data_IF_420352129936
#
_entry.id   IF_420352129936
#
_cell.length_a   1.000
_cell.length_b   1.000
_cell.length_c   1.000
_cell.angle_alpha   90.00
_cell.angle_beta   90.00
_cell.angle_gamma   90.00
#
_symmetry.space_group_name_H-M   'P 1'
#
loop_
_entity.id
_entity.type
_entity.pdbx_description
1 polymer ?
#
# COMPACT_ATOMS: atom_id res chain seq x y z
N UNK A 1 6.79 -24.23 10.06
CA UNK A 1 5.72 -25.85 10.26
C UNK A 1 7.21 -27.01 9.76
N UNK A 2 7.95 -26.96 8.88
CA UNK A 2 8.74 -27.96 8.37
C UNK A 2 9.91 -28.04 9.59
N UNK A 3 11.05 -26.89 9.91
CA UNK A 3 11.69 -26.55 10.41
C UNK A 3 11.73 -26.90 11.79
N UNK A 4 10.40 -26.65 12.26
CA UNK A 4 9.90 -26.56 13.68
C UNK A 4 9.76 -28.53 14.21
N UNK A 5 9.32 -29.00 13.21
CA UNK A 5 9.55 -30.21 13.18
C UNK A 5 10.53 -31.46 13.60
N UNK A 6 11.52 -30.51 12.66
CA UNK A 6 13.19 -30.74 13.26
C UNK A 6 13.52 -30.73 14.32
N UNK A 7 13.34 -29.68 14.86
CA UNK A 7 13.72 -29.12 16.39
C UNK A 7 12.93 -29.92 17.49
N UNK A 8 12.08 -30.08 17.09
CA UNK A 8 10.89 -31.13 18.12
C UNK A 8 11.62 -32.52 18.35
N UNK A 9 12.06 -33.06 17.13
CA UNK A 9 12.58 -34.53 16.75
C UNK A 9 14.29 -34.45 17.42
N UNK A 10 15.22 -33.67 17.49
CA UNK A 10 16.20 -33.70 17.93
C UNK A 10 16.36 -33.00 19.56
N UNK A 11 15.25 -32.44 20.13
CA UNK A 11 14.86 -31.73 21.69
C UNK A 11 14.13 -33.71 21.71
N UNK A 12 13.92 -34.45 21.46
CA UNK A 12 13.25 -35.41 22.15
C UNK A 12 14.64 -36.45 21.77
N UNK A 13 15.44 -36.71 20.89
CA UNK A 13 16.41 -36.99 20.98
C UNK A 13 17.42 -36.70 21.89
N UNK A 14 17.71 -36.03 22.54
CA UNK A 14 18.46 -35.38 23.61
C UNK A 14 18.52 -35.25 24.78
N UNK A 15 16.88 -35.75 24.72
CA UNK A 15 16.26 -35.71 26.03
C UNK A 15 15.59 -34.39 27.00
N UNK A 16 15.55 -33.57 25.93
CA UNK A 16 15.30 -32.32 26.70
C UNK A 16 13.68 -32.21 26.44
N UNK A 17 13.06 -33.01 25.82
CA UNK A 17 11.41 -32.68 26.23
C UNK A 17 11.28 -34.40 26.06
N UNK A 18 10.06 -35.09 26.66
CA UNK A 18 9.58 -36.12 27.19
C UNK A 18 8.33 -36.31 26.12
N UNK A 19 8.45 -38.32 25.43
CA UNK A 19 7.70 -37.89 24.46
C UNK A 19 6.27 -37.67 24.84
N UNK A 20 5.65 -38.48 26.46
CA UNK A 20 4.38 -37.97 27.38
C UNK A 20 3.80 -36.33 27.01
N UNK A 21 5.47 -35.51 26.81
CA UNK A 21 4.83 -33.77 26.85
C UNK A 21 3.91 -33.86 25.25
N UNK A 22 4.12 -34.50 24.11
CA UNK A 22 3.79 -34.50 22.50
C UNK A 22 2.79 -34.88 22.84
N UNK A 23 2.79 -35.78 23.54
CA UNK A 23 1.43 -36.66 23.58
C UNK A 23 0.17 -36.39 23.87
N UNK A 24 1.04 -35.31 25.17
CA UNK A 24 -0.35 -34.40 25.30
C UNK A 24 -0.89 -33.80 24.67
N UNK A 25 -0.14 -32.77 24.05
CA UNK A 25 -0.14 -31.48 23.19
C UNK A 25 -0.69 -32.25 21.72
N UNK A 26 -0.35 -33.41 21.11
CA UNK A 26 -1.13 -33.86 20.09
C UNK A 26 -2.81 -34.33 20.55
N UNK A 27 -3.03 -35.30 21.68
CA UNK A 27 -4.12 -35.22 22.77
C UNK A 27 -5.36 -33.99 22.11
N UNK A 28 -4.83 -33.03 22.69
CA UNK A 28 -5.57 -31.55 22.80
C UNK A 28 -5.48 -31.14 21.20
N UNK A 29 -5.01 -31.34 20.49
CA UNK A 29 -5.03 -30.78 18.66
C UNK A 29 -6.29 -31.70 18.30
N UNK A 30 -6.28 -33.15 18.38
CA UNK A 30 -6.77 -34.25 18.38
C UNK A 30 -8.23 -34.18 18.73
N UNK A 31 -8.10 -34.30 19.96
CA UNK A 31 -9.21 -33.57 20.64
C UNK A 31 -10.33 -32.34 19.73
N UNK A 32 -9.59 -31.67 20.02
CA UNK A 32 -10.64 -30.30 19.18
C UNK A 32 -11.11 -30.75 17.37
N UNK A 33 -10.04 -31.85 16.94
CA UNK A 33 -10.24 -32.41 15.86
C UNK A 33 -11.85 -32.95 15.52
N UNK A 34 -12.00 -33.57 16.61
CA UNK A 34 -12.75 -34.91 16.77
C UNK A 34 -13.77 -34.27 17.28
N UNK A 35 -13.93 -33.22 17.77
CA UNK A 35 -14.83 -31.83 18.36
C UNK A 35 -15.52 -31.62 17.20
N UNK A 36 -14.71 -30.77 16.23
CA UNK A 36 -15.14 -30.48 14.80
C UNK A 36 -15.36 -31.08 13.78
N UNK A 37 -15.45 -32.89 14.39
CA UNK A 37 -16.01 -33.61 13.35
C UNK A 37 -14.99 -33.55 12.16
N UNK A 38 -13.80 -33.35 12.00
CA UNK A 38 -13.10 -33.87 11.23
C UNK A 38 -12.67 -34.78 10.77
N UNK A 39 -12.82 -35.99 11.24
CA UNK A 39 -12.93 -37.49 11.27
C UNK A 39 -13.94 -38.09 10.53
N UNK A 40 -15.06 -37.50 11.30
CA UNK A 40 -16.71 -38.11 10.94
C UNK A 40 -16.74 -38.37 9.19
N UNK A 41 -17.95 -39.22 8.43
CA UNK A 41 -18.54 -38.50 7.28
C UNK A 41 -18.96 -37.25 6.91
N UNK A 42 -18.58 -36.92 5.47
CA UNK A 42 -18.42 -35.91 5.49
C UNK A 42 -20.36 -35.74 5.21
N UNK A 43 -21.27 -36.22 4.78
CA UNK A 43 -22.96 -36.30 5.30
C UNK A 43 -22.83 -35.64 6.61
N UNK A 44 -22.65 -36.44 7.70
CA UNK A 44 -22.55 -36.02 9.12
C UNK A 44 -22.51 -34.23 9.12
N UNK A 45 -21.57 -34.05 8.57
CA UNK A 45 -21.17 -32.34 9.13
C UNK A 45 -22.41 -31.75 8.42
N UNK A 46 -23.05 -30.74 9.38
CA UNK A 46 -24.03 -29.78 8.46
C UNK A 46 -23.31 -28.40 7.78
N UNK A 47 -22.15 -28.21 7.40
CA UNK A 47 -21.31 -27.17 6.73
C UNK A 47 -20.54 -28.14 5.55
N UNK A 48 -20.25 -29.35 5.49
CA UNK A 48 -19.70 -29.92 4.45
C UNK A 48 -20.17 -29.88 2.88
N UNK A 49 -21.38 -29.27 2.82
CA UNK A 49 -22.19 -29.05 2.09
C UNK A 49 -22.27 -27.89 1.80
N UNK A 50 -21.53 -26.81 2.06
CA UNK A 50 -21.32 -25.18 1.93
C UNK A 50 -20.28 -25.36 0.52
N UNK A 51 -20.72 -24.94 -0.31
CA UNK A 51 -19.56 -24.73 -2.15
C UNK A 51 -19.43 -23.78 -1.71
N UNK A 52 -19.19 -22.97 -2.82
CA UNK A 52 -18.66 -21.66 -3.52
C UNK A 52 -19.74 -20.51 -3.54
N UNK A 53 -20.95 -21.39 -3.98
CA UNK A 53 -21.82 -20.74 -4.08
C UNK A 53 -22.43 -19.54 -2.93
N UNK A 54 -22.21 -20.11 -1.82
CA UNK A 54 -22.54 -19.06 -0.40
C UNK A 54 -21.35 -17.69 -0.44
N UNK A 55 -20.79 -18.07 -1.31
CA UNK A 55 -20.04 -16.80 -1.59
C UNK A 55 -20.83 -15.52 -2.19
N UNK A 56 -20.84 -14.48 -1.27
CA UNK A 56 -21.44 -12.92 -2.32
C UNK A 56 -22.84 -13.67 -2.71
N UNK A 57 -23.69 -14.26 -1.97
CA UNK A 57 -25.09 -14.71 -2.17
C UNK A 57 -25.89 -13.39 -1.82
N UNK A 58 -26.69 -13.03 -2.67
CA UNK A 58 -27.93 -12.92 -2.20
C UNK A 58 -27.98 -12.50 -1.00
N UNK A 59 -28.02 -13.20 0.03
CA UNK A 59 -28.48 -13.36 1.44
C UNK A 59 -27.47 -12.48 2.45
N UNK A 60 -25.96 -12.92 1.87
CA UNK A 60 -24.76 -12.39 2.44
C UNK A 60 -24.75 -11.09 2.33
N UNK A 61 -24.66 -11.08 1.24
CA UNK A 61 -24.77 -9.14 0.60
C UNK A 61 -25.81 -8.38 1.43
N UNK A 62 -26.83 -8.90 1.41
CA UNK A 62 -28.06 -8.09 2.59
C UNK A 62 -27.60 -8.16 3.68
N UNK A 63 -26.88 -8.99 4.30
CA UNK A 63 -26.50 -8.86 6.25
C UNK A 63 -24.82 -7.83 6.26
N UNK A 64 -24.17 -8.20 4.80
CA UNK A 64 -23.36 -7.27 4.97
C UNK A 64 -23.35 -5.81 4.83
N UNK A 65 -24.71 -5.58 4.17
CA UNK A 65 -25.18 -4.03 4.09
C UNK A 65 -25.61 -3.58 5.21
N UNK A 66 -26.76 -4.64 5.93
CA UNK A 66 -27.21 -4.21 7.34
C UNK A 66 -26.38 -3.88 7.95
N UNK A 67 -25.30 -4.98 8.12
CA UNK A 67 -24.09 -5.06 9.16
C UNK A 67 -23.26 -3.00 8.66
N UNK A 68 -22.92 -2.88 7.88
CA UNK A 68 -22.73 -1.50 7.32
C UNK A 68 -23.30 -0.65 8.03
N UNK A 69 -24.52 -0.21 7.88
CA UNK A 69 -25.72 0.17 8.09
C UNK A 69 -25.66 0.62 9.52
N UNK A 70 -25.56 -0.70 10.25
CA UNK A 70 -25.81 -0.84 12.02
C UNK A 70 -24.45 -0.32 12.70
N UNK A 71 -23.36 -0.42 11.45
CA UNK A 71 -22.32 0.40 12.29
C UNK A 71 -21.86 1.21 11.54
N UNK A 72 -23.03 2.31 11.78
CA UNK A 72 -22.48 3.78 11.27
C UNK A 72 -22.57 4.64 12.49
N UNK A 73 -22.00 5.75 13.02
CA UNK A 73 -22.08 5.98 14.14
C UNK A 73 -22.38 7.67 13.60
N UNK A 74 -23.56 8.56 13.93
CA UNK A 74 -24.20 9.88 14.07
C UNK A 74 -23.14 10.52 15.07
N UNK A 75 -21.85 11.16 14.77
CA UNK A 75 -20.70 11.94 15.97
C UNK A 75 -21.44 13.27 16.24
N UNK A 76 -22.26 14.24 15.29
CA UNK A 76 -22.80 15.48 15.32
C UNK A 76 -23.57 15.42 14.10
N UNK A 77 -24.89 16.48 13.81
CA UNK A 77 -25.70 16.77 13.19
C UNK A 77 -26.20 17.89 13.42
N UNK A 78 -25.42 19.13 13.65
CA UNK A 78 -25.84 20.86 14.06
C UNK A 78 -26.36 21.23 13.08
N UNK A 79 -28.28 22.05 13.22
CA UNK A 79 -28.54 22.40 12.31
C UNK A 79 -29.31 21.53 11.48
N UNK A 80 -29.73 20.15 11.58
CA UNK A 80 -30.44 19.20 11.18
C UNK A 80 -29.92 18.95 9.62
N UNK A 81 -28.65 19.21 9.67
CA UNK A 81 -27.94 19.06 7.77
C UNK A 81 -28.29 18.02 7.12
N UNK A 82 -28.00 16.79 8.24
CA UNK A 82 -28.77 15.55 7.43
C UNK A 82 -30.29 14.82 8.08
N UNK A 83 -30.45 14.14 7.03
CA UNK A 83 -30.50 13.69 5.77
C UNK A 83 -30.77 14.53 5.20
N UNK A 84 -29.40 14.55 4.13
CA UNK A 84 -29.02 15.77 3.14
C UNK A 84 -30.39 15.41 1.46
N UNK A 85 -31.13 16.42 1.30
CA UNK A 85 -32.36 16.77 0.33
C UNK A 85 -31.90 16.10 -0.72
N UNK A 86 -33.05 15.20 -1.18
CA UNK A 86 -32.81 14.27 -2.20
C UNK A 86 -32.61 15.08 -3.53
N UNK A 87 -33.13 16.25 -3.18
CA UNK A 87 -33.48 17.20 -4.37
C UNK A 87 -32.40 18.49 -4.48
N UNK A 88 -31.26 17.81 -4.21
CA UNK A 88 -29.89 18.63 -3.82
C UNK A 88 -29.42 18.39 -5.48
N UNK A 89 -29.13 19.80 -6.19
CA UNK A 89 -28.94 19.56 -7.39
C UNK A 89 -27.02 19.69 -7.51
N UNK A 90 -26.41 20.56 -6.82
CA UNK A 90 -24.81 20.35 -6.83
C UNK A 90 -24.44 19.42 -5.49
N UNK A 91 -23.43 18.43 -5.63
CA UNK A 91 -23.18 17.89 -4.65
C UNK A 91 -21.92 17.80 -5.16
N UNK A 92 -20.78 17.94 -3.97
CA UNK A 92 -19.18 18.08 -4.34
C UNK A 92 -19.24 16.76 -3.21
N UNK A 93 -18.31 15.78 -3.64
CA UNK A 93 -17.75 14.30 -2.93
C UNK A 93 -16.55 14.68 -3.29
N UNK A 94 -15.64 14.91 -1.82
CA UNK A 94 -13.99 14.82 -2.09
C UNK A 94 -13.32 13.96 -1.24
N UNK A 95 -12.20 14.04 -1.19
CA UNK A 95 -11.29 12.94 -0.12
C UNK A 95 -10.93 11.33 -0.73
N UNK A 96 -9.61 11.28 -0.12
CA UNK A 96 -9.01 10.13 -0.65
C UNK A 96 -9.64 8.68 -0.38
N UNK A 97 -10.96 8.60 0.23
CA UNK A 97 -11.67 7.28 0.11
C UNK A 97 -12.62 7.60 -0.64
N UNK A 98 -12.85 8.53 -1.15
CA UNK A 98 -14.41 8.77 -1.84
C UNK A 98 -14.55 7.45 -2.92
N UNK A 99 -13.73 7.37 -3.67
CA UNK A 99 -13.51 6.63 -4.69
C UNK A 99 -12.65 4.87 -4.79
N UNK A 100 -12.31 4.66 -3.56
CA UNK A 100 -11.12 3.47 -3.59
C UNK A 100 -12.24 2.35 -3.06
N UNK A 101 -12.39 1.48 -3.83
CA UNK A 101 -12.90 0.08 -3.43
C UNK A 101 -12.01 -0.54 -2.43
N UNK A 102 -10.73 -0.38 -2.75
CA UNK A 102 -10.08 -1.45 -2.15
C UNK A 102 -9.65 -1.10 -0.75
N UNK A 103 -10.06 0.80 0.33
CA UNK A 103 -10.50 0.49 1.33
C UNK A 103 -10.91 0.07 1.70
N UNK A 104 -12.15 -0.19 1.28
CA UNK A 104 -13.33 -0.97 1.80
C UNK A 104 -13.11 -2.59 2.65
N UNK A 105 -11.45 -3.46 1.74
CA UNK A 105 -11.02 -4.34 2.75
C UNK A 105 -10.11 -3.89 3.23
N UNK A 106 -10.45 -4.57 4.40
CA UNK A 106 -9.56 -4.46 5.40
C UNK A 106 -8.37 -5.82 5.42
N UNK A 107 -7.44 -5.81 6.26
CA UNK A 107 -6.00 -6.39 6.55
C UNK A 107 -6.22 -7.83 5.89
N UNK A 108 -7.50 -8.42 6.60
CA UNK A 108 -7.98 -9.68 6.13
C UNK A 108 -8.93 -9.85 5.35
N UNK A 109 -10.09 -9.19 4.80
CA UNK A 109 -10.53 -9.04 4.03
C UNK A 109 -10.11 -10.11 2.77
N UNK A 110 -11.41 -10.08 2.76
CA UNK A 110 -11.27 -11.14 1.51
C UNK A 110 -11.11 -10.57 -0.57
N UNK A 111 -11.21 -10.98 -1.66
CA UNK A 111 -11.17 -10.43 -2.53
C UNK A 111 -13.06 -10.50 -3.11
N UNK A 112 -13.65 -9.63 -2.95
CA UNK A 112 -14.77 -9.72 -3.95
C UNK A 112 -14.88 -9.66 -5.10
N UNK A 113 -15.44 -10.08 -5.86
CA UNK A 113 -15.69 -9.65 -7.58
C UNK A 113 -15.93 -7.88 -7.66
N UNK A 114 -16.08 -7.72 -9.18
CA UNK A 114 -16.34 -6.41 -9.00
C UNK A 114 -17.44 -5.69 -8.81
N UNK A 115 -18.34 -7.12 -9.05
CA UNK A 115 -20.18 -6.78 -9.39
C UNK A 115 -20.30 -6.62 -7.36
N UNK A 116 -19.46 -6.39 -6.66
CA UNK A 116 -19.56 -6.83 -4.93
C UNK A 116 -19.08 -5.92 -4.73
N UNK A 117 -18.50 -4.90 -5.27
CA UNK A 117 -16.96 -3.65 -4.94
C UNK A 117 -18.34 -2.41 -4.94
N UNK A 118 -18.67 -1.74 -4.24
CA UNK A 118 -19.53 -0.33 -4.55
C UNK A 118 -18.79 0.77 -3.73
N UNK A 119 -17.86 2.06 -4.67
CA UNK A 119 -17.29 2.84 -3.79
C UNK A 119 -18.10 4.08 -2.97
N UNK A 120 -18.18 4.56 -2.37
CA UNK A 120 -19.04 5.14 -1.71
C UNK A 120 -19.67 7.02 -2.64
N UNK A 121 -18.76 6.97 -3.39
CA UNK A 121 -19.25 7.84 -4.31
C UNK A 121 -20.19 6.99 -5.50
N UNK A 122 -19.91 5.86 -5.78
CA UNK A 122 -21.37 5.31 -6.73
C UNK A 122 -22.11 4.87 -5.85
N UNK A 123 -22.57 4.66 -4.58
CA UNK A 123 -23.47 5.02 -3.82
C UNK A 123 -24.38 6.13 -3.62
N UNK A 124 -23.15 7.13 -3.47
CA UNK A 124 -23.95 8.50 -3.42
C UNK A 124 -24.56 9.24 -4.45
N UNK A 125 -23.55 8.49 -5.89
CA UNK A 125 -24.49 8.49 -7.11
C UNK A 125 -25.45 8.29 -7.51
N UNK A 126 -25.94 7.05 -7.27
CA UNK A 126 -27.17 6.42 -6.91
C UNK A 126 -28.09 6.65 -6.55
N UNK A 127 -27.92 8.07 -5.17
CA UNK A 127 -29.12 8.05 -4.20
C UNK A 127 -29.31 9.29 -4.72
N UNK A 128 -28.87 9.74 -5.45
CA UNK A 128 -28.88 11.87 -6.13
C UNK A 128 -29.09 11.54 -7.66
N UNK A 129 -29.92 10.46 -7.89
CA UNK A 129 -29.56 10.80 -9.78
C UNK A 129 -29.61 12.10 -10.76
N UNK A 130 -30.58 12.66 -10.00
CA UNK A 130 -30.88 14.44 -10.66
C UNK A 130 -29.34 15.72 -10.02
N UNK A 131 -28.53 14.75 -9.52
CA UNK A 131 -27.68 15.87 -8.92
C UNK A 131 -26.51 15.93 -9.99
N UNK A 132 -26.21 17.41 -9.84
CA UNK A 132 -24.31 17.33 -10.50
C UNK A 132 -23.38 17.52 -9.48
N UNK A 133 -22.73 15.53 -9.91
CA UNK A 133 -21.96 15.46 -8.49
C UNK A 133 -20.57 15.93 -9.28
N UNK A 134 -19.85 17.00 -8.52
CA UNK A 134 -18.27 17.01 -8.33
C UNK A 134 -17.71 15.95 -7.37
N UNK A 135 -16.49 15.74 -8.29
CA UNK A 135 -16.07 14.64 -7.71
C UNK A 135 -14.34 15.12 -7.76
N UNK A 136 -13.73 15.24 -6.72
CA UNK A 136 -11.98 14.77 -6.59
C UNK A 136 -11.41 14.08 -5.59
N UNK A 137 -10.84 13.72 -6.00
CA UNK A 137 -10.03 12.89 -4.56
C UNK A 137 -9.17 13.74 -4.16
N UNK A 138 -9.23 15.26 -3.99
CA UNK A 138 -8.55 16.18 -3.09
C UNK A 138 -7.18 16.46 -2.53
N UNK A 139 -6.74 14.77 -1.94
CA UNK A 139 -5.48 15.07 -1.20
C UNK A 139 -5.18 12.78 -1.42
N UNK A 140 -3.80 12.94 -1.01
CA UNK A 140 -3.34 11.33 -1.13
C UNK A 140 -4.16 11.15 0.49
N UNK A 141 -3.78 9.70 1.22
CA UNK A 141 -4.15 9.29 2.26
C UNK A 141 -3.62 9.85 3.36
N UNK A 142 -2.46 10.39 3.64
CA UNK A 142 -1.77 10.78 4.69
C UNK A 142 -0.71 11.50 4.23
N UNK A 143 -0.27 11.94 2.68
CA UNK A 143 0.82 12.46 2.55
C UNK A 143 0.23 14.31 2.22
N UNK A 144 0.99 15.42 2.63
CA UNK A 144 0.56 16.61 2.37
C UNK A 144 1.10 17.54 1.41
N UNK A 145 1.92 16.25 0.54
CA UNK A 145 2.40 16.77 -0.77
C UNK A 145 1.66 16.34 -1.81
N UNK A 146 1.96 17.12 -2.67
CA UNK A 146 1.41 16.17 -4.34
C UNK A 146 2.73 15.83 -5.16
N UNK A 147 3.24 14.90 -5.35
CA UNK A 147 4.45 13.93 -5.54
C UNK A 147 4.39 14.12 -7.23
N UNK A 148 5.00 14.93 -8.19
CA UNK A 148 5.24 14.43 -9.45
C UNK A 148 6.33 14.04 -9.64
N UNK A 149 6.03 12.65 -10.29
CA UNK A 149 6.94 11.64 -10.60
C UNK A 149 8.08 11.77 -11.85
N UNK A 150 8.98 11.81 -11.96
CA UNK A 150 10.40 12.10 -12.79
C UNK A 150 11.16 10.45 -13.30
N UNK A 151 10.81 9.46 -13.08
CA UNK A 151 10.92 8.33 -13.40
C UNK A 151 10.79 8.31 -15.03
N UNK A 152 9.59 8.55 -15.07
CA UNK A 152 9.71 8.29 -16.52
C UNK A 152 10.22 9.36 -17.51
N UNK A 153 10.51 10.43 -17.33
CA UNK A 153 11.62 11.50 -18.43
C UNK A 153 13.04 11.11 -18.40
N UNK A 154 13.35 10.44 -17.55
CA UNK A 154 14.88 10.02 -17.83
C UNK A 154 14.95 9.60 -19.18
N UNK A 155 15.81 9.83 -19.78
CA UNK A 155 16.54 9.35 -21.24
C UNK A 155 15.58 9.59 -22.01
N UNK A 156 15.30 10.89 -21.87
CA UNK A 156 14.47 11.43 -23.05
C UNK A 156 13.17 10.53 -23.17
N UNK A 157 12.65 10.78 -21.88
CA UNK A 157 11.11 10.08 -21.72
C UNK A 157 11.26 8.40 -22.11
N UNK A 158 12.25 7.73 -22.20
CA UNK A 158 12.22 5.90 -21.99
C UNK A 158 12.03 5.56 -21.18
N UNK A 159 12.38 6.45 -19.17
CA UNK A 159 12.64 5.87 -18.18
C UNK A 159 13.90 5.71 -17.68
N UNK A 160 14.52 5.34 -16.67
CA UNK A 160 15.56 4.92 -16.11
C UNK A 160 15.61 3.57 -16.55
N UNK A 161 17.11 3.37 -17.03
CA UNK A 161 17.67 2.22 -17.58
C UNK A 161 18.31 1.12 -16.24
N UNK A 162 17.99 0.09 -16.15
CA UNK A 162 17.94 -0.53 -15.04
C UNK A 162 18.97 -1.94 -15.76
N UNK A 163 20.12 -2.30 -14.95
CA UNK A 163 20.66 -3.41 -15.47
C UNK A 163 20.77 -4.59 -14.04
N UNK A 164 21.05 -5.83 -14.75
CA UNK A 164 20.76 -6.81 -13.53
C UNK A 164 21.73 -7.42 -13.87
N UNK A 165 22.40 -8.01 -12.71
CA UNK A 165 23.50 -9.14 -12.35
C UNK A 165 23.38 -10.08 -11.76
N UNK A 166 23.47 -11.65 -12.06
CA UNK A 166 23.50 -13.00 -11.06
C UNK A 166 24.91 -12.97 -10.27
N UNK A 167 25.19 -11.92 -9.71
CA UNK A 167 26.15 -11.70 -8.39
C UNK A 167 26.00 -10.46 -7.72
N UNK A 168 26.95 -10.02 -6.75
CA UNK A 168 26.57 -9.13 -5.74
C UNK A 168 27.19 -7.86 -6.28
N UNK A 169 28.52 -7.95 -7.04
CA UNK A 169 29.40 -7.16 -7.44
C UNK A 169 29.68 -6.27 -7.77
N UNK A 170 28.42 -6.22 -9.09
CA UNK A 170 27.99 -5.41 -10.07
C UNK A 170 28.97 -5.58 -11.77
N UNK A 171 29.44 -7.07 -11.34
CA UNK A 171 30.70 -7.20 -12.24
C UNK A 171 30.02 -8.16 -13.79
N UNK A 172 31.29 -8.33 -14.56
CA UNK A 172 30.56 -8.66 -15.97
C UNK A 172 29.92 -8.38 -16.34
N UNK A 173 29.11 -8.86 -17.30
CA UNK A 173 27.89 -8.44 -18.56
C UNK A 173 26.59 -8.47 -17.34
N UNK A 174 25.67 -7.88 -17.53
CA UNK A 174 24.46 -7.56 -17.26
C UNK A 174 23.82 -8.94 -17.76
N UNK A 175 22.81 -9.91 -17.04
CA UNK A 175 22.13 -10.56 -17.09
C UNK A 175 20.62 -10.19 -17.90
N UNK A 176 20.43 -8.79 -17.70
CA UNK A 176 19.46 -8.11 -18.01
C UNK A 176 19.52 -6.60 -17.98
N UNK A 177 19.09 -6.20 -19.38
CA UNK A 177 19.12 -4.97 -19.44
C UNK A 177 17.55 -4.23 -19.76
N UNK A 178 16.72 -3.69 -18.83
CA UNK A 178 15.81 -3.17 -19.69
C UNK A 178 15.23 -1.24 -18.72
N UNK A 179 14.30 -0.39 -19.16
CA UNK A 179 13.74 0.56 -19.06
C UNK A 179 12.70 0.50 -18.26
N UNK A 180 12.50 1.45 -17.62
CA UNK A 180 11.17 1.13 -16.17
C UNK A 180 10.88 2.74 -16.31
N UNK A 181 9.46 2.87 -16.02
CA UNK A 181 9.02 4.75 -15.19
C UNK A 181 8.90 4.42 -13.88
N UNK A 182 8.85 2.95 -13.15
CA UNK A 182 8.75 2.80 -11.92
C UNK A 182 9.96 2.20 -11.41
N UNK A 183 10.42 1.91 -9.71
CA UNK A 183 11.51 1.17 -9.24
C UNK A 183 10.35 0.65 -8.55
N UNK A 184 10.10 -0.89 -8.23
CA UNK A 184 9.08 -1.66 -7.60
C UNK A 184 9.41 -2.89 -7.87
N UNK A 185 10.58 -3.24 -7.19
CA UNK A 185 11.19 -4.79 -7.62
C UNK A 185 11.19 -5.16 -6.15
N UNK A 186 10.55 -6.44 -5.58
CA UNK A 186 10.71 -7.61 -4.83
C UNK A 186 10.46 -9.11 -5.20
N UNK A 187 11.32 -9.85 -4.32
CA UNK A 187 11.18 -11.14 -4.76
C UNK A 187 10.40 -11.94 -3.96
N UNK A 188 9.47 -10.49 -2.69
CA UNK A 188 8.53 -11.47 -1.97
C UNK A 188 7.08 -11.53 -2.68
N UNK A 189 6.77 -12.58 -2.38
CA UNK A 189 5.76 -13.21 -3.51
C UNK A 189 5.94 -13.01 -5.07
N UNK A 190 7.41 -13.26 -5.29
CA UNK A 190 7.68 -13.25 -7.00
C UNK A 190 8.90 -13.87 -6.92
N UNK A 191 8.95 -14.67 -8.35
CA UNK A 191 10.02 -15.57 -8.33
C UNK A 191 11.39 -15.11 -8.79
N UNK A 192 11.57 -13.36 -8.59
CA UNK A 192 12.50 -12.47 -8.86
C UNK A 192 12.12 -10.88 -9.57
N UNK A 193 13.53 -10.05 -9.71
CA UNK A 193 12.89 -8.77 -10.07
C UNK A 193 12.69 -9.09 -11.91
N UNK A 194 13.49 -9.82 -12.49
CA UNK A 194 12.99 -10.23 -13.55
C UNK A 194 13.50 -11.58 -14.38
N UNK A 195 12.70 -11.96 -15.16
CA UNK A 195 12.88 -13.29 -15.93
C UNK A 195 14.66 -13.16 -16.11
N UNK A 196 15.46 -14.47 -15.57
CA UNK A 196 16.49 -15.05 -15.67
C UNK A 196 17.64 -13.84 -14.79
N UNK A 197 17.21 -13.71 -13.56
CA UNK A 197 17.53 -12.65 -12.91
C UNK A 197 17.60 -13.77 -11.65
N UNK A 198 18.68 -13.88 -10.67
CA UNK A 198 19.09 -14.31 -9.73
C UNK A 198 18.14 -13.99 -8.75
N UNK A 199 17.48 -14.91 -7.54
CA UNK A 199 16.53 -14.59 -6.33
C UNK A 199 17.51 -14.13 -5.11
N UNK A 200 18.55 -14.76 -5.05
CA UNK A 200 19.41 -15.16 -4.06
C UNK A 200 20.72 -14.06 -4.07
N UNK A 201 20.95 -13.79 -5.41
CA UNK A 201 22.73 -13.04 -5.44
C UNK A 201 22.70 -12.61 -6.90
N UNK A 202 22.18 -11.25 -6.62
CA UNK A 202 21.70 -10.19 -7.23
C UNK A 202 22.17 -9.03 -6.77
N UNK A 203 22.81 -7.92 -8.23
CA UNK A 203 22.69 -6.61 -8.07
C UNK A 203 22.06 -6.00 -9.10
N UNK A 204 21.84 -5.20 -8.98
CA UNK A 204 21.24 -4.00 -10.06
C UNK A 204 22.12 -2.67 -9.91
N UNK A 205 21.97 -1.64 -11.45
CA UNK A 205 22.49 -0.33 -11.56
C UNK A 205 20.78 0.09 -12.08
N UNK A 206 20.55 0.87 -11.58
CA UNK A 206 19.52 1.92 -12.39
C UNK A 206 20.44 3.44 -12.56
N UNK A 207 19.94 3.36 -13.71
CA UNK A 207 21.04 4.81 -14.58
C UNK A 207 19.88 5.64 -15.16
N UNK A 208 20.47 6.88 -15.75
CA UNK A 208 19.94 7.84 -16.82
C UNK A 208 20.43 8.57 -16.41
N UNK A 209 20.42 9.58 -17.55
CA UNK A 209 19.94 11.25 -17.79
C UNK A 209 18.81 12.08 -17.17
N UNK A 210 18.60 13.29 -16.67
CA UNK A 210 17.23 13.74 -16.13
C UNK A 210 17.52 15.05 -16.58
N UNK A 211 17.07 15.43 -17.91
CA UNK A 211 17.48 17.20 -17.54
C UNK A 211 16.60 17.99 -17.00
N UNK A 212 16.52 18.57 -16.05
CA UNK A 212 15.57 19.85 -14.81
C UNK A 212 14.93 20.42 -15.90
N UNK A 213 13.27 20.75 -15.23
CA UNK A 213 12.48 21.38 -15.58
C UNK A 213 11.86 22.47 -14.36
N UNK A 214 12.71 22.61 -13.77
CA UNK A 214 12.53 23.05 -12.04
C UNK A 214 14.25 23.57 -11.84
N UNK A 215 14.19 24.70 -10.92
CA UNK A 215 15.41 25.18 -10.14
C UNK A 215 14.93 24.33 -8.84
N UNK A 216 15.45 24.01 -8.08
CA UNK A 216 15.28 23.24 -6.42
C UNK A 216 15.99 22.27 -5.66
N UNK A 217 14.82 21.49 -4.82
CA UNK A 217 15.32 20.43 -4.50
C UNK A 217 14.75 18.80 -5.11
N UNK A 218 15.07 18.22 -5.92
CA UNK A 218 14.99 17.01 -6.23
C UNK A 218 14.76 16.04 -5.58
N UNK A 219 13.61 15.45 -5.21
CA UNK A 219 13.45 14.58 -4.16
C UNK A 219 13.88 13.29 -4.36
N UNK A 220 14.23 12.77 -3.67
CA UNK A 220 14.13 10.87 -3.66
C UNK A 220 13.91 10.35 -2.85
N UNK A 221 13.31 8.77 -2.85
CA UNK A 221 13.20 7.84 -2.15
C UNK A 221 13.53 6.20 -2.54
N UNK A 222 14.35 5.82 -1.83
CA UNK A 222 15.03 4.80 -1.79
C UNK A 222 14.72 3.77 -0.83
N UNK A 223 14.32 2.91 -0.63
CA UNK A 223 13.82 1.23 0.21
C UNK A 223 14.50 -0.02 -0.49
N UNK A 224 15.63 -0.82 0.35
CA UNK A 224 16.29 -1.43 0.01
C UNK A 224 16.51 -2.33 1.11
N UNK A 225 16.38 -3.84 1.12
CA UNK A 225 16.89 -4.82 2.12
C UNK A 225 18.33 -4.53 2.79
N UNK A 226 18.95 -3.83 2.04
CA UNK A 226 20.97 -4.24 1.95
C UNK A 226 21.64 -3.20 2.00
N UNK A 227 20.90 -1.54 1.45
CA UNK A 227 21.34 -0.46 1.59
C UNK A 227 21.63 -0.35 -0.22
N UNK A 228 22.43 0.82 -0.27
CA UNK A 228 22.07 1.52 -1.66
C UNK A 228 23.49 2.47 -1.99
N UNK A 229 24.05 2.54 -3.09
CA UNK A 229 24.82 4.24 -3.17
C UNK A 229 23.80 4.86 -4.30
N UNK A 230 23.50 5.93 -4.07
CA UNK A 230 23.29 7.14 -5.31
C UNK A 230 24.06 7.84 -5.75
N UNK A 231 24.45 8.39 -6.66
CA UNK A 231 25.45 9.31 -7.50
C UNK A 231 24.85 10.10 -8.09
N UNK A 232 25.12 11.52 -8.41
CA UNK A 232 24.68 12.03 -9.15
C UNK A 232 25.69 13.15 -10.21
N UNK A 233 25.85 13.04 -11.13
CA UNK A 233 26.80 13.16 -12.43
C UNK A 233 28.67 13.19 -11.33
N UNK A 234 28.37 11.55 -11.06
CA UNK A 234 29.66 11.25 -10.46
C UNK A 234 29.90 10.92 -9.30
N UNK A 235 29.18 11.81 -8.62
CA UNK A 235 29.27 12.16 -7.04
C UNK A 235 28.64 11.34 -6.18
N UNK A 236 28.81 11.05 -5.21
CA UNK A 236 28.06 9.93 -4.23
C UNK A 236 27.63 11.36 -3.15
N UNK A 237 25.67 11.22 -3.62
CA UNK A 237 25.01 11.99 -2.59
C UNK A 237 24.44 11.14 -1.47
N UNK A 238 25.02 9.97 -1.71
CA UNK A 238 24.52 9.22 -0.70
C UNK A 238 24.76 7.51 -0.52
N UNK A 239 25.43 6.81 0.82
CA UNK A 239 26.22 5.54 0.45
C UNK A 239 24.51 5.28 1.82
N UNK A 240 23.66 4.98 2.11
CA UNK A 240 23.08 4.28 2.83
C UNK A 240 23.54 2.67 3.12
N UNK A 241 24.06 2.69 4.07
CA UNK A 241 23.97 1.01 4.74
C UNK A 241 23.09 0.37 4.89
N UNK A 242 23.03 -0.72 4.59
CA UNK A 242 21.91 -1.85 5.44
C UNK A 242 21.48 -1.09 6.73
N UNK A 243 20.34 -0.79 6.52
CA UNK A 243 19.68 -0.44 7.96
C UNK A 243 19.81 -1.51 9.14
N UNK A 244 20.54 -1.71 10.36
CA UNK A 244 20.01 -2.58 11.19
C UNK A 244 18.71 -3.35 11.30
N UNK A 245 18.46 -4.35 11.39
CA UNK A 245 17.29 -4.82 11.38
C UNK A 245 15.97 -3.90 12.11
N UNK A 246 15.49 -3.71 10.37
CA UNK A 246 14.14 -3.08 10.97
C UNK A 246 12.79 -4.21 10.35
N UNK A 247 12.28 -4.05 11.71
CA UNK A 247 11.80 -5.35 11.88
C UNK A 247 11.01 -5.93 10.92
N UNK A 248 10.55 -7.44 10.92
CA UNK A 248 9.55 -7.86 10.27
C UNK A 248 7.91 -6.88 10.26
N UNK A 249 7.95 -5.87 10.04
CA UNK A 249 6.73 -5.19 10.46
C UNK A 249 6.45 -5.11 8.22
N UNK A 250 5.60 -5.53 7.97
CA UNK A 250 4.75 -5.84 6.64
C UNK A 250 5.01 -4.01 6.13
N UNK A 251 5.75 -2.98 6.77
CA UNK A 251 5.59 -1.52 6.44
C UNK A 251 4.43 -1.03 6.50
N UNK A 252 3.84 -1.21 6.59
CA UNK A 252 2.20 -1.09 7.24
C UNK A 252 2.78 0.63 7.51
N UNK A 253 1.54 2.05 7.05
CA UNK A 253 1.56 2.60 8.09
C UNK A 253 2.94 3.52 8.39
N UNK A 254 3.76 3.77 7.34
CA UNK A 254 5.36 4.30 7.41
C UNK A 254 5.56 5.34 5.75
N UNK A 255 5.66 6.34 6.20
CA UNK A 255 5.26 7.68 5.46
C UNK A 255 6.87 7.51 5.03
N UNK A 256 7.13 7.01 3.64
CA UNK A 256 8.58 7.19 2.83
C UNK A 256 9.53 8.32 3.37
N UNK A 257 10.84 8.09 3.87
CA UNK A 257 11.73 9.06 3.96
C UNK A 257 12.00 9.99 3.36
N UNK A 258 11.68 11.36 2.48
CA UNK A 258 12.44 11.83 1.36
C UNK A 258 13.74 12.68 1.70
N UNK A 259 14.47 12.28 0.63
CA UNK A 259 15.83 13.02 0.79
C UNK A 259 16.05 14.12 -0.40
N UNK A 260 17.26 15.30 -0.89
CA UNK A 260 17.00 15.71 -2.03
C UNK A 260 18.13 15.77 -2.38
N UNK A 261 18.41 16.15 -3.54
CA UNK A 261 19.90 17.21 -4.55
C UNK A 261 19.21 17.97 -4.80
N UNK A 262 20.07 19.47 -4.93
CA UNK A 262 19.95 20.56 -6.03
C UNK A 262 19.59 20.19 -7.42
N UNK A 263 18.57 20.76 -7.79
CA UNK A 263 18.71 21.08 -9.74
C UNK A 263 18.55 22.28 -9.75
N UNK A 264 19.03 22.37 -10.89
CA UNK A 264 18.43 23.81 -12.25
C UNK A 264 18.14 23.43 -12.84
N UNK A 265 16.64 24.59 -13.24
CA UNK A 265 16.33 24.52 -14.89
C UNK A 265 17.15 24.41 -15.80
N UNK A 266 16.92 23.31 -17.04
CA UNK A 266 17.81 22.94 -18.14
C UNK A 266 19.20 22.57 -18.25
N UNK A 267 19.81 21.86 -16.85
CA UNK A 267 20.71 21.45 -17.12
C UNK A 267 20.67 19.98 -16.85
N UNK A 268 21.37 18.92 -17.23
CA UNK A 268 21.49 17.56 -17.67
C UNK A 268 22.00 16.68 -16.56
N UNK A 269 21.76 15.88 -15.61
CA UNK A 269 22.30 15.02 -14.45
C UNK A 269 22.36 13.95 -14.68
N UNK A 270 23.70 13.27 -14.16
CA UNK A 270 23.64 11.77 -14.46
C UNK A 270 23.49 11.51 -13.09
N UNK A 271 22.03 10.26 -13.47
CA UNK A 271 22.25 9.69 -11.77
C UNK A 271 21.95 8.08 -12.16
N UNK A 272 23.04 7.63 -11.00
CA UNK A 272 22.76 6.24 -11.07
C UNK A 272 22.71 5.78 -10.08
N UNK A 273 22.14 4.57 -9.36
CA UNK A 273 21.79 3.82 -8.30
C UNK A 273 22.32 2.71 -8.01
N UNK A 274 23.41 2.17 -7.15
CA UNK A 274 23.86 0.71 -7.16
C UNK A 274 22.83 0.24 -6.34
N UNK A 275 22.69 -0.89 -6.59
CA UNK A 275 22.19 -1.82 -4.93
C UNK A 275 22.71 -3.07 -5.24
N UNK A 276 23.28 -4.03 -4.24
CA UNK A 276 24.00 -5.10 -4.06
C UNK A 276 22.92 -6.00 -2.89
N UNK A 277 22.21 -7.42 -3.40
CA UNK A 277 21.40 -7.96 -2.52
C UNK A 277 22.27 -8.29 -1.48
N UNK A 278 21.67 -8.07 -0.05
CA UNK A 278 22.25 -9.29 1.26
C UNK A 278 22.34 -11.00 1.45
N UNK A 279 22.64 -10.89 2.35
CA UNK A 279 22.20 -12.35 2.54
C UNK A 279 20.74 -12.89 3.16
N UNK A 280 19.75 -11.90 3.07
CA UNK A 280 17.89 -11.76 3.31
C UNK A 280 17.16 -12.71 2.64
N UNK A 281 16.34 -13.07 3.10
CA UNK A 281 15.46 -14.03 2.70
C UNK A 281 14.80 -13.48 1.06
N UNK A 282 14.33 -12.09 1.28
CA UNK A 282 14.10 -11.71 -0.38
C UNK A 282 15.17 -10.12 -0.63
N UNK A 283 15.18 -10.01 -1.67
CA UNK A 283 15.57 -8.98 -2.32
C UNK A 283 14.33 -7.34 -2.59
N UNK A 284 14.90 -6.47 -2.16
CA UNK A 284 13.72 -5.42 -2.77
C UNK A 284 14.48 -3.94 -2.58
N UNK A 285 14.07 -3.76 -3.91
CA UNK A 285 14.40 -1.80 -3.99
C UNK A 285 13.46 -1.54 -5.11
N UNK A 286 12.87 -0.08 -4.56
CA UNK A 286 11.68 0.54 -4.28
C UNK A 286 11.89 1.62 -4.23
N UNK A 287 11.63 2.66 -5.13
CA UNK A 287 11.84 4.14 -4.98
C UNK A 287 11.41 5.07 -6.16
N UNK A 288 11.77 6.65 -5.68
CA UNK A 288 10.79 7.37 -6.81
C UNK A 288 12.10 8.75 -6.65
N UNK A 289 12.09 9.19 -7.88
CA UNK A 289 12.49 10.57 -7.64
C UNK A 289 11.99 11.58 -8.48
N UNK A 290 11.37 12.64 -8.17
CA UNK A 290 10.07 12.90 -7.84
C UNK A 290 10.55 14.40 -7.16
N UNK A 291 9.41 15.70 -7.65
CA UNK A 291 9.23 17.07 -6.90
C UNK A 291 8.41 16.48 -5.79
N UNK A 292 7.92 17.55 -5.27
CA UNK A 292 7.15 17.51 -4.27
C UNK A 292 6.46 18.95 -3.68
N UNK A 293 5.61 19.08 -3.62
CA UNK A 293 4.95 20.46 -4.11
C UNK A 293 3.95 20.35 -2.01
N UNK A 294 3.70 21.34 -1.62
CA UNK A 294 2.59 21.16 -0.03
C UNK A 294 1.30 21.26 -0.82
N UNK A 295 0.28 20.47 -0.36
CA UNK A 295 -0.90 20.89 -1.25
C UNK A 295 -1.50 22.12 -0.72
N UNK A 296 -1.72 22.67 -1.56
CA UNK A 296 -2.74 23.78 -1.81
C UNK A 296 -4.61 23.40 -2.37
N UNK A 297 -5.24 23.62 -1.83
CA UNK A 297 -6.60 23.50 -1.99
C UNK A 297 -7.37 24.85 -2.16
N UNK A 298 -6.73 26.10 -2.83
CA UNK A 298 -7.25 26.92 -3.42
C UNK A 298 -8.04 27.18 -4.75
N UNK A 299 -7.50 26.00 -5.43
CA UNK A 299 -8.43 26.09 -6.55
C UNK A 299 -9.50 24.76 -6.55
N UNK A 300 -9.42 24.18 -6.13
CA UNK A 300 -10.70 22.80 -5.48
C UNK A 300 -11.66 23.79 -4.54
N UNK A 301 -11.29 24.77 -3.67
CA UNK A 301 -12.54 25.20 -3.08
C UNK A 301 -13.34 26.28 -4.07
N UNK A 302 -12.18 27.01 -4.66
CA UNK A 302 -12.78 27.79 -6.16
C UNK A 302 -13.44 26.59 -6.82
N UNK A 303 -13.48 26.13 -6.67
CA UNK A 303 -14.54 24.83 -7.95
C UNK A 303 -15.86 24.33 -7.26
N UNK A 304 -15.56 23.88 -5.50
CA UNK A 304 -16.98 23.58 -5.26
C UNK A 304 -17.52 24.55 -4.69
N UNK A 305 -16.96 26.01 -4.21
CA UNK A 305 -17.71 26.92 -3.73
C UNK A 305 -19.00 27.01 -3.49
N UNK A 306 -19.83 27.03 -4.83
CA UNK A 306 -20.88 27.39 -5.24
C UNK A 306 -22.14 25.44 -5.55
N UNK A 307 -21.38 24.89 -4.39
CA UNK A 307 -22.21 23.49 -4.43
C UNK A 307 -23.08 23.62 -3.41
N UNK A 308 -24.77 22.99 -3.16
CA UNK A 308 -24.97 23.28 -2.29
C UNK A 308 -24.92 22.50 -0.92
N UNK A 309 -23.83 21.11 -1.03
CA UNK A 309 -23.18 20.52 -0.11
C UNK A 309 -21.89 19.85 -0.07
N UNK A 310 -21.33 20.07 0.49
CA UNK A 310 -19.77 19.26 0.13
C UNK A 310 -19.68 18.15 1.44
N UNK A 311 -19.27 16.94 0.95
CA UNK A 311 -19.61 15.68 1.49
C UNK A 311 -17.98 15.35 1.41
N UNK A 312 -17.21 15.16 2.46
CA UNK A 312 -15.58 15.21 2.82
C UNK A 312 -15.65 13.24 3.00
N UNK A 313 -14.95 12.72 2.43
CA UNK A 313 -14.88 11.31 2.78
C UNK A 313 -12.99 10.71 2.96
N UNK A 314 -13.02 10.93 4.51
CA UNK A 314 -12.01 10.72 4.93
C UNK A 314 -11.98 9.39 5.45
N UNK A 315 -10.43 9.45 6.21
CA UNK A 315 -10.41 8.01 6.85
C UNK A 315 -8.99 7.55 6.83
N UNK A 316 -8.78 6.68 7.57
CA UNK A 316 -7.76 4.93 7.16
C UNK A 316 -7.73 3.92 6.10
N UNK A 317 -6.79 3.65 6.17
CA UNK A 317 -7.38 2.43 5.19
C UNK A 317 -5.74 0.95 5.73
N UNK A 318 -6.41 0.02 5.11
CA UNK A 318 -5.52 -1.19 5.51
C UNK A 318 -3.92 -0.74 4.87
N UNK A 319 -3.58 0.34 4.14
CA UNK A 319 -2.44 0.60 3.85
C UNK A 319 -1.28 1.36 5.39
N UNK A 320 -2.17 2.18 6.05
CA UNK A 320 -2.21 3.14 7.32
C UNK A 320 -1.76 2.28 8.51
N UNK A 321 -3.07 0.91 8.74
CA UNK A 321 -3.08 0.41 9.78
C UNK A 321 -3.25 -1.00 9.56
N UNK A 322 -2.76 -2.16 10.34
CA UNK A 322 -2.97 -3.90 10.00
C UNK A 322 -2.31 -4.31 10.95
N UNK A 323 -2.08 -5.67 10.95
CA UNK A 323 -1.36 -6.56 12.09
C UNK A 323 0.46 -6.26 11.88
N UNK A 324 0.39 -5.66 13.26
CA UNK A 324 1.95 -5.24 13.56
C UNK A 324 2.03 -3.76 13.08
N UNK A 325 0.93 -2.96 13.18
CA UNK A 325 1.46 -1.19 12.23
C UNK A 325 -0.36 -0.56 12.45
N UNK A 326 -0.21 -0.50 14.31
CA UNK A 326 -1.43 0.15 14.61
C UNK A 326 -1.04 1.71 14.62
N UNK A 327 -1.84 2.64 14.14
CA UNK A 327 -1.75 3.78 14.90
C UNK A 327 -1.76 4.09 15.94
N UNK A 328 -1.06 5.14 16.16
CA UNK A 328 -0.80 6.12 17.72
C UNK A 328 -1.83 7.00 18.21
N UNK A 329 -2.26 6.95 17.52
CA UNK A 329 -3.46 8.07 17.43
C UNK A 329 -4.90 8.19 17.19
N UNK A 330 -6.19 8.66 17.41
CA UNK A 330 -7.44 8.72 16.66
C UNK A 330 -7.50 9.55 15.82
N UNK A 331 -6.71 10.62 15.80
CA UNK A 331 -6.97 11.88 14.66
C UNK A 331 -7.22 11.62 13.12
N UNK A 332 -7.28 12.15 12.49
CA UNK A 332 -7.28 12.01 10.60
C UNK A 332 -6.32 12.27 10.35
N UNK A 333 -5.53 11.91 9.05
CA UNK A 333 -4.02 12.34 8.67
C UNK A 333 -4.29 14.17 8.44
N UNK A 334 -3.01 14.33 8.48
CA UNK A 334 -2.93 15.71 8.27
C UNK A 334 -3.52 16.55 7.85
N UNK A 335 -3.10 15.95 6.24
CA UNK A 335 -3.48 16.58 4.62
C UNK A 335 -5.02 16.08 4.51
N UNK A 336 -6.01 15.15 5.55
CA UNK A 336 -7.37 15.45 5.55
C UNK A 336 -8.03 16.18 5.93
N UNK A 337 -6.87 17.00 7.53
CA UNK A 337 -7.59 18.11 8.19
C UNK A 337 -7.49 19.70 7.24
N UNK A 338 -5.94 19.62 6.86
CA UNK A 338 -6.13 20.45 5.70
C UNK A 338 -7.33 20.87 4.85
N UNK A 339 -7.79 19.46 3.92
CA UNK A 339 -8.97 19.82 3.39
C UNK A 339 -9.98 20.02 4.11
N UNK A 340 -10.42 19.56 5.39
CA UNK A 340 -11.78 19.95 5.79
C UNK A 340 -11.59 21.62 5.88
N UNK A 341 -10.41 21.98 6.72
CA UNK A 341 -10.56 23.32 7.09
C UNK A 341 -10.32 23.89 6.26
N UNK A 342 -9.99 23.80 4.58
CA UNK A 342 -10.26 24.97 3.44
C UNK A 342 -11.40 24.61 3.03
N UNK A 343 -12.24 23.71 2.98
CA UNK A 343 -13.35 23.48 2.50
C UNK A 343 -14.45 24.12 3.52
N UNK A 344 -13.96 24.22 4.83
CA UNK A 344 -14.87 24.86 6.08
C UNK A 344 -15.21 26.42 5.91
N UNK A 345 -14.03 27.00 4.96
CA UNK A 345 -13.69 28.03 4.58
C UNK A 345 -14.71 28.79 3.44
N UNK A 346 -15.23 27.83 2.52
CA UNK A 346 -16.36 28.25 1.05
C UNK A 346 -17.79 28.69 1.70
N UNK A 347 -17.93 28.18 3.05
CA UNK A 347 -19.62 28.06 3.71
C UNK A 347 -20.08 27.59 4.20
#
# INVERSE_FOLDING_TARGET
MVVENILLVDALKKGIIKEYVLDDHLRKTLMGRFELGMFDPAEMLPWANLGPEVISSEKNDAMATQAARESMVLLENKGAVLPLSKNIKTLAVLGPNADDVNMLNGNYGGTPTEAHQHSLLSGIKAAVPGAKVIYNKACELNDEYTTIHHLQDFNDGKGVKVEFWNNRELDGEPAKTEYFNELNFSTFGAWGFAQGVSRDSLSVRVSGKYTANFTGDMKYTLTTDNGYVLKVNGEVVEDAKAGGRRGFGFGFGRKPEYKSFPVEAGKTYDVEIEYRHGNGQFAMLRGDICERNLVDFTDLANQVKDADAIVIIGGISAQMEGEGGDKQDIELPKVQQMLVKAMHKTG
#
